data_IF_356342767643
#
_entry.id   IF_356342767643
#
_cell.length_a   1.000
_cell.length_b   1.000
_cell.length_c   1.000
_cell.angle_alpha   90.00
_cell.angle_beta   90.00
_cell.angle_gamma   90.00
#
_symmetry.space_group_name_H-M   'P 1'
#
loop_
_entity.id
_entity.type
_entity.pdbx_description
1 polymer ?
#
# COMPACT_ATOMS: atom_id res chain seq x y z
N UNK A 1 16.56 -17.07 17.40
CA UNK A 1 15.59 -16.07 16.73
C UNK A 1 14.65 -15.82 17.34
N UNK A 2 14.26 -14.98 18.54
CA UNK A 2 13.05 -14.45 19.05
C UNK A 2 12.25 -13.76 18.15
N UNK A 3 11.01 -14.00 17.70
CA UNK A 3 9.98 -12.91 16.84
C UNK A 3 9.49 -13.02 18.40
N UNK A 4 9.91 -11.72 18.24
CA UNK A 4 8.91 -10.63 19.87
C UNK A 4 7.86 -10.45 19.59
N UNK A 5 6.60 -11.13 19.70
CA UNK A 5 5.33 -10.91 19.36
C UNK A 5 4.93 -9.88 19.06
N UNK A 6 3.93 -9.26 17.86
CA UNK A 6 3.57 -8.40 17.17
C UNK A 6 2.78 -7.92 18.33
N UNK A 7 2.87 -6.37 19.61
CA UNK A 7 2.25 -5.66 20.54
C UNK A 7 1.15 -4.77 19.42
N UNK A 8 -0.29 -5.04 19.86
CA UNK A 8 -1.04 -3.79 19.58
C UNK A 8 -0.39 -2.65 19.77
N UNK A 9 -0.60 -2.29 18.66
CA UNK A 9 0.26 -0.90 18.36
C UNK A 9 1.42 -0.62 18.03
N UNK A 10 2.17 -1.93 17.54
CA UNK A 10 3.33 -1.78 16.77
C UNK A 10 3.34 -1.99 15.44
N UNK A 11 4.32 -1.23 14.40
CA UNK A 11 4.02 -1.34 13.04
C UNK A 11 4.14 -2.76 12.58
N UNK A 12 3.48 -2.94 11.66
CA UNK A 12 3.72 -4.51 11.00
C UNK A 12 4.68 -4.34 9.98
N UNK A 13 5.52 -5.51 10.20
CA UNK A 13 6.73 -5.79 8.89
C UNK A 13 7.59 -4.78 9.32
N UNK A 14 7.99 -4.66 10.44
CA UNK A 14 8.73 -3.72 10.48
C UNK A 14 9.40 -4.64 12.61
N UNK A 15 11.08 -4.44 12.51
CA UNK A 15 11.89 -4.80 13.14
C UNK A 15 12.35 -3.74 14.21
N UNK A 16 11.91 -3.93 15.55
CA UNK A 16 12.19 -2.77 16.61
C UNK A 16 13.86 -3.04 17.24
N UNK A 17 15.12 -2.40 17.13
CA UNK A 17 15.74 -2.53 17.77
C UNK A 17 15.81 -1.90 19.16
N UNK A 18 17.23 -2.62 19.46
CA UNK A 18 17.66 -2.14 21.03
C UNK A 18 17.68 -0.80 21.51
N UNK A 19 16.74 -0.18 22.45
CA UNK A 19 16.43 1.08 23.39
C UNK A 19 17.68 1.85 22.94
N UNK A 20 17.81 2.89 22.61
CA UNK A 20 19.03 3.89 23.17
C UNK A 20 18.41 4.75 23.20
N UNK A 21 19.70 5.95 24.41
CA UNK A 21 19.62 7.35 24.49
C UNK A 21 20.05 7.87 23.62
N UNK A 22 19.35 9.30 23.11
CA UNK A 22 19.66 9.89 21.93
C UNK A 22 19.24 11.56 22.84
N UNK A 23 20.55 12.34 22.41
CA UNK A 23 20.24 13.82 22.79
C UNK A 23 19.20 14.47 21.58
N UNK A 24 17.55 14.67 21.56
CA UNK A 24 16.95 15.53 20.69
C UNK A 24 16.76 16.86 21.32
N UNK A 25 16.97 17.65 20.19
CA UNK A 25 16.03 18.96 19.89
C UNK A 25 15.45 19.12 21.13
N UNK A 26 14.51 18.47 21.96
CA UNK A 26 13.52 18.81 23.38
C UNK A 26 14.06 17.82 24.29
N UNK A 27 15.66 17.35 24.32
CA UNK A 27 16.01 16.94 25.49
C UNK A 27 15.98 15.29 25.12
N UNK A 28 16.89 14.59 26.73
CA UNK A 28 17.02 13.22 26.19
C UNK A 28 16.19 12.53 26.18
N UNK A 29 15.97 11.42 25.56
CA UNK A 29 14.79 10.59 25.28
C UNK A 29 15.71 9.46 24.82
N UNK A 30 14.76 8.35 25.33
CA UNK A 30 14.73 6.72 25.27
C UNK A 30 14.48 6.00 23.81
N UNK A 31 14.71 6.11 22.49
CA UNK A 31 14.21 5.59 21.27
C UNK A 31 14.70 4.58 21.02
N UNK A 32 14.09 3.71 20.55
CA UNK A 32 14.28 2.26 19.85
C UNK A 32 14.20 2.55 17.74
N UNK A 33 15.44 2.35 17.34
CA UNK A 33 15.55 2.44 15.72
C UNK A 33 14.59 1.06 15.10
N UNK A 34 13.44 1.78 14.09
CA UNK A 34 12.92 0.73 13.28
C UNK A 34 13.61 0.60 12.06
N UNK A 35 13.85 -0.67 11.69
CA UNK A 35 14.03 -1.30 10.59
C UNK A 35 12.76 -2.02 9.40
N UNK A 36 12.66 -1.65 8.24
CA UNK A 36 11.76 -2.93 7.40
C UNK A 36 12.42 -4.54 7.54
N UNK A 37 11.46 -5.38 7.67
CA UNK A 37 11.86 -6.81 8.23
C UNK A 37 12.18 -7.19 6.77
N UNK A 38 11.76 -6.67 6.08
CA UNK A 38 11.98 -7.23 4.27
C UNK A 38 13.04 -7.38 3.42
N UNK A 39 13.78 -5.47 4.08
CA UNK A 39 14.81 -5.03 2.97
C UNK A 39 16.01 -4.60 3.95
N UNK A 40 15.33 -4.70 5.40
CA UNK A 40 16.46 -4.25 6.80
C UNK A 40 16.68 -2.86 6.83
N UNK A 41 16.12 -1.97 5.90
CA UNK A 41 16.55 -0.75 5.63
C UNK A 41 15.69 0.36 6.80
N UNK A 42 16.42 0.77 7.51
CA UNK A 42 16.25 1.49 8.52
C UNK A 42 15.15 2.84 8.10
N UNK A 43 13.99 2.67 8.95
CA UNK A 43 12.61 3.36 8.30
C UNK A 43 12.48 4.72 9.13
N UNK A 44 12.94 4.88 10.60
CA UNK A 44 12.96 5.98 11.87
C UNK A 44 13.24 5.08 12.78
N UNK A 45 12.57 5.44 13.55
CA UNK A 45 12.38 5.49 15.39
C UNK A 45 11.63 5.61 16.16
N UNK A 46 11.13 4.80 16.88
CA UNK A 46 9.82 4.61 18.17
C UNK A 46 10.60 5.80 19.36
N UNK A 47 9.77 6.45 20.54
CA UNK A 47 9.77 6.85 21.40
C UNK A 47 9.82 5.65 22.63
N UNK A 48 10.54 4.87 23.30
CA UNK A 48 10.52 4.59 24.32
C UNK A 48 10.08 4.75 25.24
N UNK A 49 10.95 6.15 26.25
CA UNK A 49 10.83 6.44 27.57
C UNK A 49 11.07 8.36 26.85
N UNK A 50 11.00 9.33 28.20
CA UNK A 50 11.41 10.84 28.37
C UNK A 50 11.72 10.68 29.43
N UNK A 51 12.96 11.19 29.68
CA UNK A 51 13.48 11.60 31.00
C UNK A 51 12.49 12.91 31.53
N UNK A 52 11.95 13.47 30.76
CA UNK A 52 11.08 14.98 31.07
C UNK A 52 9.58 14.67 30.92
N UNK A 53 9.28 14.62 32.05
CA UNK A 53 7.02 14.46 31.84
C UNK A 53 6.62 15.33 31.04
N UNK A 54 7.12 16.41 30.63
CA UNK A 54 6.71 16.65 29.32
C UNK A 54 6.44 16.56 28.31
N UNK A 55 7.31 15.46 28.14
CA UNK A 55 7.71 14.95 26.83
C UNK A 55 7.12 13.72 26.83
N UNK A 56 6.36 13.01 27.46
CA UNK A 56 6.11 11.42 27.97
C UNK A 56 4.93 10.99 26.82
N UNK A 57 4.51 12.30 26.29
CA UNK A 57 3.01 12.78 25.21
C UNK A 57 3.75 11.48 24.17
N UNK A 58 5.00 12.04 23.69
CA UNK A 58 5.46 10.71 22.39
C UNK A 58 5.85 9.88 23.08
N UNK A 59 5.67 9.06 23.68
CA UNK A 59 5.99 7.42 24.11
C UNK A 59 4.84 6.81 22.99
N UNK A 60 5.84 5.55 23.14
CA UNK A 60 4.44 5.02 21.78
C UNK A 60 4.54 5.72 20.36
N UNK A 61 5.11 6.98 20.20
CA UNK A 61 4.96 7.26 18.68
C UNK A 61 6.40 7.18 17.77
N UNK A 62 5.77 6.99 16.71
CA UNK A 62 6.88 6.77 16.06
C UNK A 62 7.20 7.82 15.00
N UNK A 63 8.43 8.29 14.59
CA UNK A 63 8.71 9.10 13.24
C UNK A 63 9.31 7.95 12.15
N UNK A 64 8.94 8.20 11.35
CA UNK A 64 9.56 7.38 9.92
C UNK A 64 9.98 8.72 9.27
N UNK A 65 11.23 8.67 8.50
CA UNK A 65 11.60 9.52 7.75
C UNK A 65 10.77 9.17 5.78
N UNK A 66 10.27 9.86 5.43
CA UNK A 66 9.55 10.24 4.23
C UNK A 66 10.27 9.51 2.78
N UNK A 67 11.34 9.89 3.23
CA UNK A 67 12.35 9.35 2.42
C UNK A 67 12.28 7.56 1.26
N UNK A 68 11.93 7.12 2.59
CA UNK A 68 11.86 5.63 3.07
C UNK A 68 10.55 4.91 2.97
N UNK A 69 9.34 5.99 3.22
CA UNK A 69 8.07 4.94 3.48
C UNK A 69 7.20 6.07 2.37
N UNK A 70 6.06 5.44 1.77
CA UNK A 70 5.17 6.19 0.83
C UNK A 70 3.93 6.20 1.80
N UNK A 71 3.01 7.04 1.43
CA UNK A 71 1.91 7.23 2.24
C UNK A 71 0.19 6.33 1.85
N UNK A 72 1.05 6.06 0.24
CA UNK A 72 -0.79 5.13 -0.11
C UNK A 72 0.28 4.47 -1.30
N UNK A 73 -0.41 3.44 -1.47
CA UNK A 73 0.18 3.00 -2.98
C UNK A 73 -0.46 2.98 -4.11
N UNK A 74 -0.14 3.28 -5.25
CA UNK A 74 -0.64 3.48 -6.16
C UNK A 74 -1.92 2.80 -6.42
N UNK A 75 -2.16 1.68 -5.89
CA UNK A 75 -3.64 0.36 -6.14
C UNK A 75 -4.51 0.87 -5.20
N UNK A 76 -4.08 1.80 -4.43
CA UNK A 76 -5.89 2.54 -3.26
C UNK A 76 -5.97 3.67 -4.00
N UNK A 77 -5.26 4.18 -5.34
CA UNK A 77 -6.20 4.93 -5.94
C UNK A 77 -7.71 4.44 -6.64
N UNK A 78 -8.63 4.68 -5.72
CA UNK A 78 -9.91 4.74 -6.56
C UNK A 78 -9.44 6.52 -6.08
N UNK A 79 -10.57 6.99 -7.89
CA UNK A 79 -10.34 7.90 -7.74
C UNK A 79 -11.36 9.18 -7.12
N UNK A 80 -10.28 10.12 -6.18
CA UNK A 80 -10.67 10.60 -5.08
C UNK A 80 -11.59 11.53 -5.78
N UNK A 81 -13.10 11.82 -5.82
CA UNK A 81 -14.18 12.72 -6.02
C UNK A 81 -13.44 13.92 -5.50
N UNK A 82 -12.68 14.95 -5.62
CA UNK A 82 -12.58 16.00 -5.29
C UNK A 82 -13.80 16.77 -5.79
N UNK A 83 -14.52 16.98 -5.38
CA UNK A 83 -16.02 18.20 -5.35
C UNK A 83 -15.28 19.87 -5.59
N UNK A 84 -14.42 19.85 -7.56
CA UNK A 84 -14.58 20.77 -7.79
C UNK A 84 -13.88 21.22 -9.43
N UNK A 85 -15.36 20.47 -9.95
CA UNK A 85 -14.88 21.21 -12.11
C UNK A 85 -14.80 20.07 -12.64
N UNK A 86 -15.63 19.56 -13.30
CA UNK A 86 -16.44 19.66 -15.16
C UNK A 86 -15.03 18.80 -16.04
N UNK A 87 -15.78 17.56 -16.03
CA UNK A 87 -16.03 16.88 -17.10
C UNK A 87 -15.38 17.21 -18.58
N UNK A 88 -14.40 15.70 -18.76
CA UNK A 88 -15.46 15.47 -20.74
C UNK A 88 -14.52 13.79 -20.15
N UNK A 89 -15.69 13.19 -20.41
CA UNK A 89 -15.84 11.83 -20.88
C UNK A 89 -14.80 11.00 -22.00
N UNK A 90 -13.90 10.31 -21.78
CA UNK A 90 -13.74 8.54 -22.76
C UNK A 90 -13.45 7.92 -21.89
N UNK A 91 -14.92 7.41 -21.64
CA UNK A 91 -15.11 6.11 -21.32
C UNK A 91 -14.17 4.93 -21.16
N UNK A 92 -13.18 4.61 -20.73
CA UNK A 92 -12.85 3.27 -19.79
C UNK A 92 -14.42 2.76 -20.04
N UNK A 93 -14.89 2.00 -20.49
CA UNK A 93 -15.75 0.92 -20.67
C UNK A 93 -16.01 0.19 -19.95
N UNK A 94 -16.49 0.26 -19.18
CA UNK A 94 -16.90 -0.72 -17.83
C UNK A 94 -17.37 -2.16 -18.75
N UNK A 95 -16.65 -2.87 -19.10
CA UNK A 95 -16.73 -4.00 -19.81
C UNK A 95 -17.17 -5.08 -18.87
N UNK A 96 -18.41 -4.80 -18.57
CA UNK A 96 -18.74 -6.60 -17.72
C UNK A 96 -18.76 -7.60 -18.23
N UNK A 97 -18.65 -8.46 -17.48
CA UNK A 97 -18.21 -10.05 -17.75
C UNK A 97 -19.90 -10.23 -18.40
N UNK A 98 -19.69 -11.23 -19.49
CA UNK A 98 -20.88 -11.92 -20.22
C UNK A 98 -20.84 -13.30 -19.47
N UNK A 99 -21.54 -13.69 -18.97
CA UNK A 99 -21.94 -14.95 -18.47
C UNK A 99 -22.45 -15.81 -19.47
N UNK A 100 -22.96 -15.63 -20.55
CA UNK A 100 -23.96 -16.35 -21.28
C UNK A 100 -22.02 -16.56 -22.47
N UNK A 101 -20.66 -15.96 -22.62
CA UNK A 101 -19.91 -16.34 -23.35
C UNK A 101 -19.40 -17.58 -22.31
N UNK A 102 -19.25 -19.03 -22.83
CA UNK A 102 -18.71 -19.79 -22.10
C UNK A 102 -17.15 -19.74 -22.50
N UNK A 103 -16.33 -19.20 -22.75
CA UNK A 103 -15.16 -18.92 -22.99
C UNK A 103 -14.40 -17.59 -21.80
N UNK A 104 -15.42 -16.59 -21.65
CA UNK A 104 -15.04 -16.09 -20.71
C UNK A 104 -15.51 -16.46 -19.09
N UNK A 105 -16.30 -17.24 -19.22
CA UNK A 105 -16.64 -18.00 -17.87
C UNK A 105 -15.38 -19.23 -17.91
N UNK A 106 -14.86 -19.73 -18.59
CA UNK A 106 -13.75 -20.83 -18.75
C UNK A 106 -12.54 -19.56 -17.83
N UNK A 107 -12.01 -18.48 -18.60
CA UNK A 107 -11.23 -17.68 -18.20
C UNK A 107 -11.17 -17.22 -16.93
N UNK A 108 -12.17 -16.38 -16.41
CA UNK A 108 -12.35 -16.05 -15.23
C UNK A 108 -12.63 -17.11 -14.08
N UNK A 109 -13.38 -18.36 -14.51
CA UNK A 109 -12.37 -19.29 -13.18
C UNK A 109 -11.11 -20.21 -13.59
N UNK A 110 -10.34 -19.57 -14.12
CA UNK A 110 -9.08 -20.30 -14.13
C UNK A 110 -8.13 -18.62 -13.95
N UNK A 111 -8.64 -18.02 -13.73
CA UNK A 111 -7.80 -16.28 -13.20
C UNK A 111 -7.31 -15.62 -14.29
N UNK A 112 -7.97 -15.57 -15.36
CA UNK A 112 -6.83 -15.02 -16.81
C UNK A 112 -7.83 -14.38 -17.74
N UNK A 113 -9.10 -13.95 -17.00
CA UNK A 113 -10.25 -12.98 -17.50
C UNK A 113 -9.55 -11.82 -16.82
N UNK A 114 -9.63 -11.05 -17.97
CA UNK A 114 -9.52 -9.29 -18.06
C UNK A 114 -10.41 -8.47 -19.01
N UNK A 115 -11.23 -7.30 -18.64
CA UNK A 115 -12.07 -6.30 -19.17
C UNK A 115 -11.27 -6.74 -21.00
N UNK A 116 -9.76 -6.48 -21.19
CA UNK A 116 -9.57 -5.99 -22.03
C UNK A 116 -9.68 -7.47 -23.12
N UNK A 117 -9.01 -8.28 -22.33
CA UNK A 117 -9.07 -9.61 -23.16
C UNK A 117 -10.56 -9.82 -23.56
N UNK A 118 -11.31 -9.62 -23.54
CA UNK A 118 -12.76 -9.93 -23.43
C UNK A 118 -13.17 -8.92 -24.56
N UNK A 119 -13.04 -7.69 -24.34
CA UNK A 119 -13.37 -6.40 -25.68
C UNK A 119 -12.09 -7.25 -26.53
N UNK A 120 -10.89 -7.22 -26.56
CA UNK A 120 -10.14 -7.82 -27.61
C UNK A 120 -10.80 -8.93 -28.30
N UNK A 121 -11.37 -9.71 -27.85
CA UNK A 121 -11.83 -11.32 -28.16
C UNK A 121 -12.99 -11.47 -28.47
N UNK A 122 -14.23 -10.16 -28.27
CA UNK A 122 -15.92 -9.88 -28.59
C UNK A 122 -14.99 -9.00 -30.03
N UNK A 123 -13.94 -8.00 -30.24
CA UNK A 123 -13.74 -7.08 -31.44
C UNK A 123 -13.19 -8.61 -32.44
N UNK A 124 -12.86 -9.23 -32.25
CA UNK A 124 -12.09 -10.46 -32.88
C UNK A 124 -13.23 -11.31 -33.85
N UNK A 125 -14.55 -11.57 -32.80
CA UNK A 125 -15.65 -12.09 -33.53
C UNK A 125 -16.85 -11.41 -33.81
N UNK A 126 -16.07 -10.22 -33.84
CA UNK A 126 -16.98 -8.81 -34.58
C UNK A 126 -16.57 -8.55 -36.23
N UNK A 127 -15.26 -8.74 -36.40
CA UNK A 127 -14.95 -8.97 -37.67
C UNK A 127 -14.12 -9.70 -37.61
N UNK A 128 -14.32 -11.25 -38.58
CA UNK A 128 -13.77 -12.28 -39.16
C UNK A 128 -12.52 -11.91 -39.87
N UNK A 129 -11.70 -12.10 -39.87
CA UNK A 129 -10.09 -11.03 -40.85
C UNK A 129 -10.37 -12.65 -41.82
N UNK A 130 -10.37 -11.82 -43.33
CA UNK A 130 -10.59 -12.34 -44.36
C UNK A 130 -8.92 -11.60 -45.01
N UNK A 131 -8.08 -12.59 -44.83
CA UNK A 131 -7.02 -11.82 -46.20
C UNK A 131 -7.26 -12.92 -47.51
N UNK A 132 -7.20 -12.30 -48.41
CA UNK A 132 -6.90 -12.63 -49.99
C UNK A 132 -8.03 -12.43 -50.77
#
# INVERSE_FOLDING_TARGET
>A
IAATGFKNGDLPNTLTHKPQSRQLVTGVHIVSDISCRSCGSVLGWKYVDAAEDSQKYKIGKFILEAKRTVKGSEWDQAPEEDDNAMVTEAKETDIEFDSQDEDECEDLFSGIWTPQLAARRRKRRAYPQVDV
#
